data_IF_834530322570
#
_entry.id   IF_834530322570
#
_cell.length_a   1.000
_cell.length_b   1.000
_cell.length_c   1.000
_cell.angle_alpha   90.00
_cell.angle_beta   90.00
_cell.angle_gamma   90.00
#
_symmetry.space_group_name_H-M   'P 1'
#
loop_
_entity.id
_entity.type
_entity.pdbx_description
1 polymer ?
#
# COMPACT_ATOMS: atom_id res chain seq x y z
N UNK A 1 7.62 7.36 26.11
CA UNK A 1 8.66 5.99 25.25
C UNK A 1 8.44 6.43 23.89
N UNK A 2 9.30 6.94 23.26
CA UNK A 2 10.10 7.28 22.22
C UNK A 2 9.72 5.92 21.54
N UNK A 3 8.89 5.59 19.93
CA UNK A 3 8.91 4.19 19.78
C UNK A 3 10.24 5.02 18.90
N UNK A 4 11.13 4.24 18.70
CA UNK A 4 12.58 4.71 17.79
C UNK A 4 11.89 3.54 16.27
N UNK A 5 11.11 4.53 15.32
CA UNK A 5 10.92 4.45 14.14
C UNK A 5 12.39 3.72 13.21
N UNK A 6 12.33 2.24 13.75
CA UNK A 6 13.79 1.71 12.75
C UNK A 6 13.13 0.91 11.75
N UNK A 7 13.71 1.27 10.79
CA UNK A 7 13.11 0.63 9.94
C UNK A 7 14.14 -0.71 9.76
N UNK A 8 13.42 -1.76 9.51
CA UNK A 8 14.36 -3.09 9.31
C UNK A 8 15.19 -2.73 7.95
N UNK A 9 16.71 -2.34 8.89
CA UNK A 9 17.32 -2.95 7.30
C UNK A 9 17.49 -3.90 6.97
N UNK A 10 17.15 -4.94 6.79
CA UNK A 10 17.58 -6.10 6.42
C UNK A 10 16.10 -6.04 5.13
N UNK A 11 14.62 -5.99 5.39
CA UNK A 11 13.72 -5.48 4.63
C UNK A 11 14.10 -4.57 3.79
N UNK A 12 14.73 -3.11 3.98
CA UNK A 12 14.99 -2.33 2.75
C UNK A 12 16.01 -2.86 2.25
N UNK A 13 16.85 -3.61 2.40
CA UNK A 13 17.82 -4.93 1.19
C UNK A 13 17.31 -5.20 0.64
N UNK A 14 16.06 -6.20 0.71
CA UNK A 14 15.30 -7.37 0.02
C UNK A 14 14.36 -6.21 -0.95
N UNK A 15 13.31 -5.08 -0.08
CA UNK A 15 13.13 -4.33 -1.29
C UNK A 15 13.90 -3.35 -2.54
N UNK A 16 15.08 -3.23 -2.03
CA UNK A 16 16.33 -2.87 -3.70
C UNK A 16 16.90 -4.26 -4.23
N UNK A 17 16.69 -5.31 -4.07
CA UNK A 17 16.88 -6.62 -4.65
C UNK A 17 15.68 -6.60 -5.60
N UNK A 18 14.75 -6.57 -4.79
CA UNK A 18 13.10 -6.72 -5.81
C UNK A 18 13.11 -5.24 -6.55
N UNK A 19 13.32 -4.55 -6.26
CA UNK A 19 13.11 -3.10 -6.89
C UNK A 19 13.72 -3.34 -8.39
N UNK A 20 15.41 -3.74 -8.04
CA UNK A 20 16.24 -4.23 -8.81
C UNK A 20 16.06 -5.27 -10.04
N UNK A 21 15.64 -6.34 -9.48
CA UNK A 21 15.18 -7.34 -10.58
C UNK A 21 14.16 -7.03 -11.27
N UNK A 22 12.88 -6.31 -10.57
CA UNK A 22 11.58 -5.92 -11.49
C UNK A 22 12.17 -4.81 -12.63
N UNK A 23 13.15 -4.18 -12.71
CA UNK A 23 13.40 -2.61 -13.78
C UNK A 23 14.37 -3.43 -14.68
N UNK A 24 15.24 -4.77 -13.98
CA UNK A 24 15.99 -5.43 -15.39
C UNK A 24 15.21 -5.92 -16.18
N UNK A 25 14.23 -6.41 -15.98
CA UNK A 25 13.21 -7.25 -17.03
C UNK A 25 12.20 -6.20 -17.45
N UNK A 26 12.36 -5.09 -16.86
CA UNK A 26 11.12 -3.93 -17.57
C UNK A 26 9.50 -4.46 -17.18
N UNK A 27 9.89 -5.09 -15.84
CA UNK A 27 8.32 -4.70 -15.43
C UNK A 27 7.93 -3.40 -14.66
N UNK A 28 7.08 -2.88 -14.92
CA UNK A 28 6.34 -1.62 -14.48
C UNK A 28 5.64 -2.06 -12.89
N UNK A 29 5.99 -1.37 -11.88
CA UNK A 29 5.29 -1.68 -10.68
C UNK A 29 5.79 -0.60 -9.41
N UNK A 30 4.44 -0.69 -8.43
CA UNK A 30 4.38 0.51 -7.50
C UNK A 30 4.82 -0.19 -5.81
N UNK A 31 5.26 0.52 -5.13
CA UNK A 31 5.50 0.27 -3.73
C UNK A 31 3.76 0.60 -3.20
N UNK A 32 3.96 -0.27 -2.38
CA UNK A 32 2.30 -0.69 -2.20
C UNK A 32 2.59 -0.69 -0.26
N UNK A 33 1.72 -0.53 0.50
CA UNK A 33 1.41 -0.92 2.00
C UNK A 33 2.25 -0.63 2.80
N UNK A 34 3.22 -0.94 3.96
CA UNK A 34 4.23 -0.14 5.23
C UNK A 34 4.96 0.53 4.37
N UNK A 35 5.56 0.44 3.48
CA UNK A 35 6.80 1.02 2.81
C UNK A 35 6.42 1.64 1.82
N UNK A 36 5.63 2.29 1.22
CA UNK A 36 5.06 3.15 0.70
C UNK A 36 4.44 4.46 1.97
N UNK A 37 3.80 4.17 2.59
CA UNK A 37 3.09 4.79 3.95
C UNK A 37 4.91 5.43 4.43
N UNK A 38 5.60 4.58 4.77
CA UNK A 38 7.05 5.62 5.20
C UNK A 38 7.76 6.21 4.07
N UNK A 39 7.62 6.08 2.97
CA UNK A 39 8.06 6.90 1.81
C UNK A 39 7.00 7.99 1.63
N UNK A 40 6.13 8.41 2.56
CA UNK A 40 4.94 9.37 2.54
C UNK A 40 5.43 10.25 3.55
N UNK A 41 6.62 9.36 4.55
CA UNK A 41 6.51 9.87 5.94
C UNK A 41 5.93 9.46 7.02
N UNK A 42 4.93 8.34 6.78
CA UNK A 42 4.59 7.91 7.61
C UNK A 42 5.34 6.46 8.55
N UNK A 43 4.67 5.92 9.40
CA UNK A 43 5.14 4.59 10.03
C UNK A 43 5.69 3.54 9.04
N UNK A 44 6.26 3.19 9.10
CA UNK A 44 6.99 1.81 8.52
C UNK A 44 6.70 0.73 8.51
N UNK A 45 6.39 -0.23 7.57
CA UNK A 45 6.50 -2.01 8.12
C UNK A 45 7.36 -2.55 8.57
N UNK A 46 7.23 -3.33 9.57
CA UNK A 46 8.58 -4.31 10.25
C UNK A 46 8.11 -5.76 9.73
N UNK A 47 7.06 -5.86 8.77
CA UNK A 47 6.98 -7.30 8.50
C UNK A 47 6.82 -7.65 7.28
N UNK A 48 6.67 -6.99 6.19
CA UNK A 48 6.84 -7.19 4.92
C UNK A 48 7.30 -5.94 3.85
N UNK A 49 7.31 -6.65 2.53
CA UNK A 49 7.63 -5.68 1.98
C UNK A 49 6.25 -5.75 0.43
N UNK A 50 5.88 -4.96 0.01
CA UNK A 50 4.16 -5.01 -1.07
C UNK A 50 4.61 -4.01 -2.36
N UNK A 51 4.82 -4.88 -3.28
CA UNK A 51 5.06 -4.99 -4.68
C UNK A 51 3.55 -5.27 -5.50
N UNK A 52 3.07 -3.66 -6.20
CA UNK A 52 1.71 -3.83 -7.12
C UNK A 52 2.50 -4.43 -8.32
N UNK A 53 2.17 -5.04 -9.13
CA UNK A 53 2.18 -5.54 -10.33
C UNK A 53 1.07 -6.11 -11.00
N UNK A 54 1.04 -5.64 -12.76
CA UNK A 54 0.04 -6.46 -13.18
C UNK A 54 0.01 -7.14 -13.30
N UNK A 55 -1.24 -8.09 -13.08
CA UNK A 55 -1.86 -9.74 -13.41
C UNK A 55 -0.65 -10.45 -14.24
N UNK A 56 -0.45 -9.63 -15.61
CA UNK A 56 -0.14 -10.47 -16.80
C UNK A 56 1.42 -10.61 -16.48
N UNK A 57 1.87 -9.49 -15.49
CA UNK A 57 3.53 -9.61 -15.37
C UNK A 57 3.91 -10.80 -13.97
N UNK A 58 3.12 -11.27 -13.86
CA UNK A 58 3.34 -11.36 -12.44
C UNK A 58 4.58 -13.24 -12.87
N UNK A 59 3.56 -13.79 -13.71
CA UNK A 59 4.39 -14.90 -13.62
C UNK A 59 6.61 -14.84 -14.53
N UNK A 60 6.59 -13.73 -15.43
CA UNK A 60 7.70 -12.86 -15.39
C UNK A 60 8.71 -11.77 -14.57
N UNK A 61 7.72 -11.76 -13.30
CA UNK A 61 8.45 -11.49 -12.31
C UNK A 61 8.86 -12.42 -11.39
N UNK A 62 8.04 -13.53 -10.97
CA UNK A 62 8.24 -14.57 -10.20
C UNK A 62 9.51 -15.53 -10.90
N UNK A 63 9.09 -15.67 -12.19
CA UNK A 63 10.72 -16.52 -13.04
C UNK A 63 11.85 -15.43 -12.83
N UNK A 64 11.80 -14.04 -12.74
CA UNK A 64 13.11 -13.11 -12.61
C UNK A 64 13.76 -12.93 -10.96
N UNK A 65 12.91 -13.01 -10.24
CA UNK A 65 13.01 -13.06 -9.02
C UNK A 65 13.33 -14.29 -8.49
N UNK A 66 12.97 -15.40 -8.93
CA UNK A 66 13.53 -17.29 -8.20
C UNK A 66 14.96 -16.98 -9.17
N UNK A 67 15.06 -16.74 -10.48
CA UNK A 67 16.12 -16.56 -11.08
C UNK A 67 17.40 -16.11 -9.93
N UNK A 68 17.15 -14.55 -9.21
CA UNK A 68 17.45 -14.03 -8.69
C UNK A 68 17.81 -14.12 -7.18
N UNK A 69 17.79 -15.96 -6.81
CA UNK A 69 17.61 -16.36 -5.72
C UNK A 69 16.62 -16.10 -4.76
N UNK A 70 15.32 -15.82 -5.00
CA UNK A 70 14.17 -15.70 -4.21
C UNK A 70 13.86 -17.07 -4.13
N UNK A 71 12.75 -17.14 -2.49
CA UNK A 71 12.01 -18.66 -2.68
C UNK A 71 10.57 -18.14 -2.87
N UNK A 72 10.20 -18.78 -3.95
CA UNK A 72 8.79 -18.48 -4.03
C UNK A 72 7.63 -19.49 -3.65
N UNK A 73 6.76 -18.56 -2.97
CA UNK A 73 5.83 -19.64 -2.41
C UNK A 73 4.33 -19.22 -3.34
N UNK A 74 3.05 -19.83 -3.34
CA UNK A 74 2.03 -20.13 -3.67
C UNK A 74 1.03 -20.13 -2.62
N UNK A 75 0.83 -18.94 -2.27
CA UNK A 75 -0.02 -18.78 -1.24
C UNK A 75 -1.77 -19.26 -2.19
N UNK A 76 -2.56 -19.67 -0.87
CA UNK A 76 -4.04 -19.98 -1.26
C UNK A 76 -4.91 -18.77 -1.52
N UNK A 77 -4.29 -17.60 -1.53
CA UNK A 77 -4.71 -16.38 -2.18
C UNK A 77 -4.66 -16.47 -3.21
N UNK A 78 -5.88 -15.42 -4.10
CA UNK A 78 -5.70 -15.81 -5.91
C UNK A 78 -5.49 -14.20 -6.21
N UNK A 79 -4.88 -13.30 -5.04
CA UNK A 79 -4.66 -11.70 -5.56
C UNK A 79 -3.51 -11.73 -5.44
N UNK A 80 -2.02 -12.55 -4.89
CA UNK A 80 -0.75 -12.26 -4.54
C UNK A 80 -0.01 -13.15 -4.88
N UNK A 81 1.07 -13.15 -5.16
CA UNK A 81 2.32 -14.43 -4.96
C UNK A 81 3.53 -13.93 -4.16
N UNK A 82 3.77 -14.75 -2.87
CA UNK A 82 4.34 -14.64 -2.03
C UNK A 82 6.35 -15.00 -2.52
N UNK A 83 7.27 -13.88 -2.30
CA UNK A 83 8.60 -14.76 -2.39
C UNK A 83 9.21 -14.03 -1.18
N UNK A 84 9.99 -15.18 -0.82
CA UNK A 84 11.29 -14.73 0.27
C UNK A 84 12.65 -14.73 0.20
N UNK A 85 13.15 -13.56 0.81
CA UNK A 85 14.99 -13.11 0.47
C UNK A 85 15.61 -13.50 1.87
N UNK A 86 15.62 -14.45 2.00
CA UNK A 86 16.17 -15.13 3.66
C UNK A 86 15.44 -14.70 4.14
N UNK A 87 14.17 -15.50 3.98
CA UNK A 87 13.17 -15.44 5.07
C UNK A 87 11.85 -14.28 5.27
N UNK A 88 13.01 -12.99 4.60
CA UNK A 88 11.90 -11.95 4.82
C UNK A 88 10.89 -11.98 3.19
N UNK A 89 9.58 -11.73 3.76
CA UNK A 89 8.51 -11.93 3.05
C UNK A 89 8.20 -10.83 2.28
N UNK A 90 8.07 -10.75 0.75
CA UNK A 90 7.93 -9.70 -0.20
C UNK A 90 6.65 -9.97 -1.09
N UNK A 91 5.34 -9.75 -0.94
CA UNK A 91 4.24 -9.67 -1.84
C UNK A 91 3.93 -8.96 -2.93
N UNK A 92 4.08 -9.73 -4.09
CA UNK A 92 3.70 -9.26 -5.37
C UNK A 92 1.85 -9.02 -5.77
N UNK A 93 1.60 -8.13 -5.46
CA UNK A 93 0.53 -8.05 -5.44
C UNK A 93 -0.79 -7.48 -6.37
N UNK A 94 -1.63 -8.05 -7.34
CA UNK A 94 -2.33 -7.81 -8.71
C UNK A 94 -3.35 -7.61 -8.59
N UNK A 95 -4.03 -7.72 -7.48
CA UNK A 95 -5.59 -7.76 -7.21
C UNK A 95 -5.89 -7.00 -5.50
N UNK A 96 -5.57 -5.80 -5.21
CA UNK A 96 -5.27 -5.67 -4.04
C UNK A 96 -7.11 -5.39 -3.92
N UNK A 97 -7.53 -5.72 -2.49
CA UNK A 97 -9.07 -5.17 -2.99
C UNK A 97 -10.03 -5.43 -3.55
N UNK A 98 -9.87 -6.80 -4.09
CA UNK A 98 -10.83 -7.04 -5.36
C UNK A 98 -10.50 -6.11 -6.63
N UNK A 99 -9.70 -5.16 -6.74
CA UNK A 99 -9.46 -4.51 -7.82
C UNK A 99 -8.08 -5.22 -8.35
N UNK A 100 -8.02 -4.84 -10.09
CA UNK A 100 -6.85 -5.06 -10.35
C UNK A 100 -5.72 -4.10 -10.44
N UNK A 101 -4.63 -4.30 -10.57
CA UNK A 101 -4.00 -3.46 -11.01
C UNK A 101 -3.67 -2.97 -12.35
N UNK A 102 -3.47 -1.92 -12.84
CA UNK A 102 -3.86 -1.47 -14.05
C UNK A 102 -2.29 -0.71 -14.36
N UNK A 103 -2.36 0.02 -15.52
CA UNK A 103 -1.59 0.84 -16.12
C UNK A 103 -2.10 2.18 -15.47
N UNK A 104 -3.45 3.01 -15.09
CA UNK A 104 -3.68 3.48 -14.43
C UNK A 104 -3.28 3.69 -12.97
N UNK A 105 -3.52 2.44 -12.29
CA UNK A 105 -3.18 2.11 -11.15
C UNK A 105 -1.49 2.58 -11.03
N UNK A 106 -0.61 2.25 -11.91
CA UNK A 106 1.13 2.09 -12.22
C UNK A 106 0.85 3.90 -11.79
N UNK A 107 0.31 4.75 -13.08
CA UNK A 107 0.72 6.01 -13.34
C UNK A 107 0.00 6.55 -12.53
N UNK A 108 -0.46 6.09 -11.48
CA UNK A 108 -0.97 7.17 -10.08
C UNK A 108 -0.12 6.64 -8.90
N UNK A 109 1.41 6.76 -9.35
CA UNK A 109 2.38 6.82 -8.27
C UNK A 109 3.60 8.32 -8.65
N UNK A 110 3.82 8.44 -7.40
CA UNK A 110 5.09 9.34 -7.01
C UNK A 110 6.15 8.95 -6.63
N UNK A 111 7.30 9.56 -7.51
CA UNK A 111 8.62 8.96 -7.35
C UNK A 111 9.05 9.53 -6.15
N UNK A 112 9.34 8.87 -5.08
CA UNK A 112 9.93 8.82 -3.56
C UNK A 112 11.01 8.11 -3.35
N UNK A 113 11.92 8.86 -2.29
CA UNK A 113 13.18 7.93 -1.96
C UNK A 113 12.87 7.54 -0.67
N UNK A 114 13.07 5.87 -1.11
CA UNK A 114 12.84 4.91 -0.16
C UNK A 114 14.71 4.68 0.21
N UNK A 115 14.88 5.08 1.28
CA UNK A 115 16.73 4.64 2.01
C UNK A 115 17.39 5.65 0.34
N UNK A 116 17.67 5.05 0.19
CA UNK A 116 19.31 5.67 -1.05
C UNK A 116 18.63 5.64 -1.96
N UNK A 117 17.36 4.94 -2.92
CA UNK A 117 16.96 4.68 -3.98
C UNK A 117 15.69 5.19 -4.51
N UNK A 118 15.44 5.58 -5.31
CA UNK A 118 14.21 6.22 -5.82
C UNK A 118 12.94 5.62 -6.51
N UNK A 119 12.46 5.47 -6.21
CA UNK A 119 10.60 4.47 -6.70
C UNK A 119 9.68 4.71 -6.87
N UNK A 120 8.76 4.44 -7.98
CA UNK A 120 7.74 4.50 -8.22
C UNK A 120 6.83 3.90 -6.52
N UNK A 121 5.81 5.11 -6.17
CA UNK A 121 5.74 4.33 -4.70
C UNK A 121 3.92 5.04 -4.82
N UNK A 122 2.90 3.99 -4.67
CA UNK A 122 1.44 4.47 -4.80
C UNK A 122 1.17 5.69 -4.07
N UNK A 123 0.45 6.81 -4.53
CA UNK A 123 -0.32 7.80 -4.11
C UNK A 123 -1.07 7.65 -2.59
N UNK A 124 -0.79 8.79 -1.69
CA UNK A 124 -1.10 8.63 -0.47
C UNK A 124 -2.97 8.16 -0.26
N UNK A 125 -3.09 9.04 -1.62
CA UNK A 125 -4.57 8.59 -1.80
C UNK A 125 -5.16 7.19 -1.90
N UNK A 126 -4.40 6.59 -2.95
CA UNK A 126 -4.80 4.91 -3.25
C UNK A 126 -4.28 4.25 -1.70
N UNK A 127 -3.29 4.77 -1.33
CA UNK A 127 -3.13 3.42 0.01
C UNK A 127 -4.07 3.91 1.24
N UNK A 128 -4.67 5.11 1.32
CA UNK A 128 -5.81 5.17 1.97
C UNK A 128 -7.09 4.38 1.30
N UNK A 129 -7.49 4.54 0.27
CA UNK A 129 -8.30 3.83 -0.77
C UNK A 129 -8.31 2.20 -0.50
N UNK A 130 -6.93 1.78 -0.56
CA UNK A 130 -6.93 0.56 -0.29
C UNK A 130 -6.98 -0.22 0.74
N UNK A 131 -6.07 0.67 2.01
CA UNK A 131 -6.61 0.18 3.64
C UNK A 131 -8.04 0.61 3.40
N UNK A 132 -9.02 1.22 3.50
CA UNK A 132 -10.53 1.41 3.99
C UNK A 132 -11.23 0.00 3.09
N UNK A 133 -10.81 -0.24 1.85
CA UNK A 133 -11.60 -1.02 1.47
C UNK A 133 -10.96 -2.41 1.40
N UNK A 134 -9.72 -2.66 2.40
CA UNK A 134 -9.44 -3.77 3.23
C UNK A 134 -9.90 -4.28 4.40
N UNK A 135 -11.14 -3.48 5.24
CA UNK A 135 -12.00 -3.69 6.00
C UNK A 135 -12.94 -4.31 5.87
N UNK A 136 -13.48 -5.00 6.71
CA UNK A 136 -14.64 -6.57 6.64
C UNK A 136 -14.85 -7.20 7.92
N UNK A 137 -15.82 -7.40 7.54
CA UNK A 137 -16.67 -8.34 8.85
C UNK A 137 -15.64 -8.89 9.93
N UNK A 138 -14.50 -9.26 9.02
CA UNK A 138 -13.93 -10.53 9.83
C UNK A 138 -12.05 -9.85 10.20
N UNK A 139 -12.03 -8.45 9.87
CA UNK A 139 -10.92 -8.11 9.75
C UNK A 139 -11.42 -6.27 9.73
N UNK A 140 -11.68 -5.87 10.94
CA UNK A 140 -11.91 -4.20 11.06
C UNK A 140 -11.05 -3.40 11.96
N UNK A 141 -9.62 -3.66 12.12
CA UNK A 141 -8.82 -2.82 12.92
C UNK A 141 -8.76 -1.40 12.47
N UNK A 142 -9.03 -0.48 13.06
CA UNK A 142 -8.58 0.74 12.81
C UNK A 142 -7.22 1.19 13.31
N UNK A 143 -7.17 0.88 14.31
CA UNK A 143 -5.94 1.13 14.87
C UNK A 143 -4.52 1.16 14.07
N UNK A 144 -4.63 0.13 12.59
CA UNK A 144 -3.57 0.38 11.72
C UNK A 144 -3.94 1.77 10.65
N UNK A 145 -5.22 2.16 10.43
CA UNK A 145 -5.65 2.99 9.41
C UNK A 145 -5.47 4.46 10.15
N UNK A 146 -5.86 4.45 11.65
CA UNK A 146 -5.68 5.97 12.05
C UNK A 146 -4.04 6.44 11.81
N UNK A 147 -3.37 5.68 12.11
CA UNK A 147 -1.89 6.55 12.12
C UNK A 147 -1.73 6.71 10.35
N UNK A 148 -2.09 5.92 9.99
CA UNK A 148 -2.16 5.94 8.20
C UNK A 148 -2.48 7.62 7.90
N UNK A 149 -3.70 7.77 8.21
CA UNK A 149 -4.81 8.82 7.59
C UNK A 149 -4.18 10.23 8.51
N UNK A 150 -3.41 10.13 9.84
CA UNK A 150 -3.24 11.70 10.71
C UNK A 150 -1.85 11.70 9.60
N UNK A 151 -0.64 10.50 9.77
CA UNK A 151 0.59 11.11 9.20
C UNK A 151 0.44 11.68 7.59
N UNK A 152 -0.56 11.40 6.60
CA UNK A 152 -0.44 11.81 5.45
C UNK A 152 -1.86 12.43 5.08
N UNK A 153 -2.66 12.68 5.97
CA UNK A 153 -3.76 13.64 6.13
C UNK A 153 -3.89 15.34 4.76
N UNK A 154 -2.48 15.18 4.78
CA UNK A 154 -2.47 16.90 3.81
C UNK A 154 -2.27 16.24 2.69
N UNK A 155 -1.72 14.69 2.47
CA UNK A 155 -1.63 14.13 0.82
C UNK A 155 -2.52 13.54 0.69
N UNK A 156 -3.35 13.53 0.77
CA UNK A 156 -4.66 12.68 0.71
C UNK A 156 -5.71 13.21 -0.31
N UNK A 157 -6.31 13.12 -1.20
CA UNK A 157 -7.44 13.21 -1.93
C UNK A 157 -8.26 13.04 -0.50
N UNK A 158 -9.15 13.19 0.17
CA UNK A 158 -10.50 13.30 0.99
C UNK A 158 -11.80 13.09 0.19
N UNK A 159 -11.64 13.69 -1.34
CA UNK A 159 -13.05 13.13 -1.85
C UNK A 159 -12.79 12.65 -2.92
N UNK A 160 -12.02 11.70 -3.23
CA UNK A 160 -11.48 11.01 -3.93
C UNK A 160 -11.61 9.58 -3.09
N UNK A 161 -11.42 9.79 -1.90
CA UNK A 161 -11.23 8.69 -1.34
C UNK A 161 -12.76 8.16 -0.83
N UNK A 162 -13.24 9.04 -0.19
CA UNK A 162 -14.96 9.36 -0.09
C UNK A 162 -16.02 8.24 -1.32
N UNK A 163 -15.63 9.02 -2.26
CA UNK A 163 -16.29 8.59 -3.73
C UNK A 163 -15.98 7.20 -4.09
N UNK A 164 -14.63 6.84 -4.04
CA UNK A 164 -13.79 5.47 -4.10
C UNK A 164 -14.16 4.44 -3.39
N UNK A 165 -14.31 4.55 -2.33
CA UNK A 165 -15.14 3.42 -0.73
C UNK A 165 -16.73 3.45 -0.15
N UNK A 166 -17.29 4.13 -1.13
CA UNK A 166 -18.42 4.88 -0.95
C UNK A 166 -19.27 3.40 -0.81
N UNK A 167 -19.10 2.49 -1.37
CA UNK A 167 -19.94 0.69 -1.21
C UNK A 167 -19.60 0.29 0.05
N UNK A 168 -18.38 0.44 0.95
CA UNK A 168 -17.84 -0.05 2.10
C UNK A 168 -18.06 0.92 3.25
N UNK A 169 -19.24 -0.15 3.99
CA UNK A 169 -19.63 0.96 5.19
C UNK A 169 -18.58 0.40 6.26
N UNK A 170 -17.66 -0.27 6.46
CA UNK A 170 -16.62 -0.30 7.34
C UNK A 170 -15.70 1.19 7.23
N UNK A 171 -15.71 1.98 5.79
CA UNK A 171 -15.05 2.89 5.09
C UNK A 171 -15.73 4.28 5.88
N UNK A 172 -16.97 4.11 5.46
CA UNK A 172 -17.76 5.21 6.01
C UNK A 172 -17.98 5.27 7.83
N UNK A 173 -17.90 4.20 8.44
CA UNK A 173 -17.61 4.74 9.76
C UNK A 173 -16.44 4.55 10.18
N UNK A 174 -15.08 4.46 9.29
CA UNK A 174 -13.95 5.03 9.76
C UNK A 174 -13.72 6.44 9.25
N UNK A 175 -14.21 6.60 8.15
CA UNK A 175 -14.63 8.28 7.91
C UNK A 175 -14.90 9.39 9.09
N UNK A 176 -16.17 8.50 9.44
CA UNK A 176 -17.13 9.32 10.69
C UNK A 176 -16.11 9.33 11.87
N UNK A 177 -15.48 8.43 11.87
CA UNK A 177 -14.33 8.42 13.17
C UNK A 177 -13.24 9.44 13.02
N UNK A 178 -12.86 9.41 11.63
CA UNK A 178 -11.77 10.59 11.23
C UNK A 178 -12.36 12.27 11.78
N UNK A 179 -13.29 12.62 11.27
CA UNK A 179 -14.24 14.00 11.77
C UNK A 179 -14.44 13.59 13.25
N UNK A 180 -15.11 12.64 14.25
CA UNK A 180 -14.68 13.07 15.20
C UNK A 180 -13.86 13.07 16.13
N UNK A 181 -12.40 12.37 15.47
CA UNK A 181 -11.22 12.69 15.93
C UNK A 181 -10.80 14.14 15.64
N UNK A 182 -10.97 15.00 14.75
CA UNK A 182 -10.82 16.57 14.11
C UNK A 182 -9.78 15.90 13.47
N UNK A 183 -9.19 14.76 12.64
CA UNK A 183 -8.20 14.68 11.49
C UNK A 183 -8.37 14.92 10.13
N UNK A 184 -9.77 14.54 9.99
CA UNK A 184 -10.40 15.38 8.20
C UNK A 184 -11.97 15.72 8.88
N UNK A 185 -12.66 16.81 8.10
CA UNK A 185 -14.10 17.20 8.03
C UNK A 185 -14.31 16.26 7.10
N UNK A 186 -16.09 16.13 7.83
CA UNK A 186 -16.72 15.23 7.21
C UNK A 186 -17.23 16.79 5.72
N UNK A 187 -17.51 16.14 4.48
CA UNK A 187 -18.72 17.13 3.52
C UNK A 187 -19.87 18.16 4.75
N UNK A 188 -19.92 18.81 4.73
CA UNK A 188 -20.77 19.88 5.05
C UNK A 188 -21.81 19.22 4.73
N UNK A 189 -23.16 18.75 5.21
CA UNK A 189 -24.68 18.23 4.90
C UNK A 189 -25.30 19.75 3.93
N UNK A 190 -25.77 19.33 3.41
CA UNK A 190 -26.36 20.11 2.18
C UNK A 190 -27.69 21.14 3.06
N UNK A 191 -27.80 20.00 4.78
CA UNK A 191 -28.89 21.38 4.94
C UNK A 191 -28.56 21.87 6.26
N UNK A 192 -27.13 22.04 6.32
CA UNK A 192 -26.85 23.41 7.35
C UNK A 192 -26.48 24.50 6.21
N UNK A 193 -26.83 24.11 4.80
CA UNK A 193 -26.80 25.92 3.89
C UNK A 193 -28.28 25.90 3.87
N UNK A 194 -29.04 25.71 4.51
CA UNK A 194 -30.33 26.75 3.87
C UNK A 194 -31.24 27.24 4.93
#
# INVERSE_FOLDING_TARGET
LTVTNRVDEGLIVTLKRVASVLKRVDIPFALGGGFAAYAHGGHSSDHDVDFLVRAQDVDKALRALVDAGFNAEQPPEDWLVKVYDEGRLVDLIHRPVERPVTDETLADTVILPVNAIRLPVLSATQLMVHKLLSYSQHRCDFAHGLPLARSLREQIDWARVRRETAHSPYAEVFLVLLDRLSVVPLPATQEEAA
#
